data_IF_646333243908
#
_entry.id   IF_646333243908
#
_cell.length_a   1.000
_cell.length_b   1.000
_cell.length_c   1.000
_cell.angle_alpha   90.00
_cell.angle_beta   90.00
_cell.angle_gamma   90.00
#
_symmetry.space_group_name_H-M   'P 1'
#
loop_
_entity.id
_entity.type
_entity.pdbx_description
1 polymer ?
#
# COMPACT_ATOMS: atom_id res chain seq x y z
N UNK A 1 -3.20 -10.47 -0.24
CA UNK A 1 -2.91 -8.69 -0.07
C UNK A 1 -1.43 -8.61 -0.82
N UNK A 2 -0.59 -9.26 -0.03
CA UNK A 2 1.07 -9.10 -0.79
C UNK A 2 1.06 -8.99 -1.76
N UNK A 3 0.22 -10.18 -2.85
CA UNK A 3 0.45 -10.61 -4.23
C UNK A 3 0.13 -9.02 -5.46
N UNK A 4 -1.46 -8.56 -4.54
CA UNK A 4 -2.11 -7.50 -5.20
C UNK A 4 -1.14 -6.52 -5.25
N UNK A 5 -0.68 -5.88 -4.04
CA UNK A 5 0.57 -4.96 -3.71
C UNK A 5 1.19 -5.29 -4.40
N UNK A 6 1.89 -6.30 -4.51
CA UNK A 6 3.18 -6.83 -5.58
C UNK A 6 2.58 -6.31 -7.37
N UNK A 7 1.41 -6.44 -7.68
CA UNK A 7 1.14 -6.71 -9.08
C UNK A 7 0.52 -4.84 -9.10
N UNK A 8 0.09 -3.88 -8.19
CA UNK A 8 0.30 -2.96 -8.15
C UNK A 8 1.49 -1.76 -8.82
N UNK A 9 2.91 -2.71 -7.63
CA UNK A 9 3.97 -2.21 -8.18
C UNK A 9 4.64 -2.27 -9.18
N UNK A 10 4.68 -3.59 -9.66
CA UNK A 10 4.84 -3.28 -11.19
C UNK A 10 4.29 -3.02 -12.25
N UNK A 11 2.84 -2.78 -12.10
CA UNK A 11 2.01 -1.71 -12.79
C UNK A 11 2.91 -0.73 -12.75
N UNK A 12 2.81 -0.11 -12.10
CA UNK A 12 3.63 1.34 -11.45
C UNK A 12 4.82 1.11 -11.99
N UNK A 13 5.95 -0.02 -12.16
CA UNK A 13 6.89 -0.13 -12.76
C UNK A 13 6.82 -0.01 -14.45
N UNK A 14 6.22 -0.62 -14.72
CA UNK A 14 5.50 -0.77 -16.41
C UNK A 14 5.59 1.12 -16.93
N UNK A 15 4.84 1.98 -15.75
CA UNK A 15 4.24 3.13 -16.30
C UNK A 15 4.61 4.24 -16.17
N UNK A 16 5.88 4.15 -15.07
CA UNK A 16 6.71 4.82 -14.53
C UNK A 16 7.56 5.28 -15.80
N UNK A 17 7.48 6.41 -15.96
CA UNK A 17 9.15 7.30 -16.80
C UNK A 17 10.33 6.96 -15.96
N UNK A 18 11.30 6.70 -17.36
CA UNK A 18 12.65 6.71 -16.86
C UNK A 18 13.07 7.90 -15.42
N UNK A 19 12.22 8.45 -15.78
CA UNK A 19 12.69 10.33 -14.13
C UNK A 19 12.07 9.68 -13.11
N UNK A 20 11.49 8.61 -12.74
CA UNK A 20 10.76 8.59 -11.62
C UNK A 20 11.77 7.98 -11.17
N UNK A 21 12.76 6.96 -11.90
CA UNK A 21 14.15 6.51 -11.26
C UNK A 21 13.69 4.59 -10.20
N UNK A 22 14.17 4.37 -9.54
CA UNK A 22 13.47 3.39 -8.80
C UNK A 22 12.14 3.40 -8.16
N UNK A 23 11.36 2.15 -8.30
CA UNK A 23 9.81 1.47 -7.57
C UNK A 23 9.91 1.20 -6.56
N UNK A 24 8.96 1.06 -5.87
CA UNK A 24 8.87 0.26 -4.60
C UNK A 24 8.69 -1.25 -5.03
N UNK A 25 8.93 -2.21 -4.52
CA UNK A 25 8.68 -4.11 -4.43
C UNK A 25 8.15 -4.90 -3.64
N UNK A 26 7.94 -5.61 -3.39
CA UNK A 26 7.13 -6.51 -2.60
C UNK A 26 7.86 -7.88 -2.97
N UNK A 27 8.24 -8.17 -1.43
CA UNK A 27 8.71 -9.97 -1.45
C UNK A 27 7.55 -10.77 -1.63
N UNK A 28 8.49 -12.12 -2.02
CA UNK A 28 7.16 -13.09 -2.48
C UNK A 28 6.62 -13.48 -1.23
N UNK A 29 5.41 -13.98 -0.35
CA UNK A 29 4.95 -14.62 0.70
C UNK A 29 4.29 -15.76 0.24
N UNK A 30 4.94 -17.14 1.29
CA UNK A 30 4.49 -18.08 1.01
C UNK A 30 4.10 -18.35 2.17
N UNK A 31 2.60 -19.25 1.86
CA UNK A 31 2.04 -20.04 2.90
C UNK A 31 2.52 -21.20 3.12
N UNK A 32 2.93 -21.61 4.28
CA UNK A 32 3.31 -23.00 4.87
C UNK A 32 2.64 -23.64 6.32
N UNK A 33 2.85 -24.94 6.17
CA UNK A 33 2.68 -25.77 7.62
C UNK A 33 3.82 -25.65 8.20
N UNK A 34 3.94 -25.81 9.66
CA UNK A 34 4.72 -26.43 10.66
C UNK A 34 5.08 -27.47 10.90
N UNK A 35 5.62 -28.10 11.29
CA UNK A 35 5.75 -29.35 12.02
C UNK A 35 4.64 -30.01 13.28
N UNK A 36 4.59 -28.64 13.71
CA UNK A 36 3.13 -28.31 14.92
C UNK A 36 2.18 -28.16 14.24
N UNK A 37 1.91 -28.56 12.99
CA UNK A 37 0.49 -28.07 12.80
C UNK A 37 -0.05 -26.61 12.32
N UNK A 38 0.77 -25.50 12.90
CA UNK A 38 0.57 -24.28 12.65
C UNK A 38 0.99 -23.77 11.21
N UNK A 39 -0.33 -22.94 11.47
CA UNK A 39 -0.45 -21.83 9.72
C UNK A 39 0.54 -20.58 9.66
N UNK A 40 1.31 -20.76 8.74
CA UNK A 40 2.23 -19.54 8.82
C UNK A 40 2.68 -18.52 7.51
N UNK A 41 2.85 -17.75 7.82
CA UNK A 41 3.49 -17.16 5.84
C UNK A 41 4.90 -16.88 6.53
N UNK A 42 5.84 -17.18 5.23
CA UNK A 42 7.07 -17.01 5.29
C UNK A 42 7.73 -16.16 3.96
N UNK A 43 8.29 -14.96 4.45
CA UNK A 43 9.14 -14.48 3.56
C UNK A 43 10.74 -14.41 3.50
N UNK A 44 11.49 -13.58 2.63
CA UNK A 44 12.71 -13.64 2.57
C UNK A 44 13.13 -12.52 3.53
N UNK A 45 14.09 -12.42 4.30
CA UNK A 45 14.22 -11.40 5.11
C UNK A 45 14.93 -9.86 4.62
N UNK A 46 14.57 -8.80 4.73
CA UNK A 46 14.93 -7.70 4.33
C UNK A 46 16.03 -6.69 5.11
N UNK A 47 17.51 -6.79 4.51
CA UNK A 47 18.20 -6.24 5.44
C UNK A 47 17.96 -4.01 5.64
N UNK A 48 18.68 -3.92 6.20
CA UNK A 48 18.31 -2.46 6.07
C UNK A 48 17.54 -1.42 7.44
N UNK A 49 16.97 -0.16 7.67
CA UNK A 49 16.43 0.21 8.40
C UNK A 49 15.12 -0.03 8.30
N UNK A 50 14.05 -0.76 9.36
CA UNK A 50 12.68 -0.46 8.42
C UNK A 50 12.42 1.31 9.27
N UNK A 51 11.27 1.66 7.62
CA UNK A 51 10.81 2.62 7.70
C UNK A 51 9.47 2.89 7.80
N UNK A 52 8.21 3.08 8.16
CA UNK A 52 6.89 3.56 7.89
C UNK A 52 6.70 4.95 7.21
N UNK A 53 5.73 4.95 5.95
CA UNK A 53 6.01 5.82 5.51
C UNK A 53 4.05 6.35 5.31
N UNK A 54 3.06 5.44 5.62
CA UNK A 54 1.92 5.49 5.51
C UNK A 54 1.15 4.46 6.40
N UNK A 55 0.63 4.75 7.13
CA UNK A 55 -0.20 3.59 8.06
C UNK A 55 -1.58 2.89 7.92
N UNK A 56 -1.74 1.83 7.93
CA UNK A 56 -3.07 1.30 7.86
C UNK A 56 -4.33 2.26 7.99
N UNK A 57 -4.35 3.46 8.75
CA UNK A 57 -5.67 4.49 8.93
C UNK A 57 -5.47 5.42 7.95
N UNK A 58 -4.37 5.42 6.83
CA UNK A 58 -4.19 5.81 5.65
C UNK A 58 -3.54 7.32 5.97
N UNK A 59 -2.94 7.79 6.88
CA UNK A 59 -2.76 8.76 7.87
C UNK A 59 -0.64 8.53 7.57
N UNK A 60 -0.19 9.92 6.81
CA UNK A 60 0.88 9.98 6.22
C UNK A 60 2.27 10.31 7.59
N UNK A 61 3.10 9.12 7.44
CA UNK A 61 4.15 10.23 8.52
C UNK A 61 5.15 10.95 7.88
N UNK A 62 4.80 11.67 8.95
CA UNK A 62 6.21 13.03 8.77
C UNK A 62 7.93 12.17 8.32
N UNK A 63 8.28 12.45 7.38
CA UNK A 63 9.34 12.67 7.06
C UNK A 63 10.34 13.57 7.24
N UNK A 64 11.61 12.82 7.58
CA UNK A 64 12.59 13.50 8.01
C UNK A 64 13.77 13.81 6.73
N UNK A 65 14.41 14.88 6.38
CA UNK A 65 15.44 15.22 5.20
C UNK A 65 15.60 14.24 4.47
N UNK A 66 16.64 13.06 4.71
CA UNK A 66 16.86 12.09 4.32
C UNK A 66 16.35 10.37 3.32
N UNK A 67 14.71 10.85 3.95
CA UNK A 67 13.36 10.39 3.66
C UNK A 67 12.56 10.59 2.53
N UNK A 68 12.80 11.70 2.47
CA UNK A 68 12.33 13.06 1.59
C UNK A 68 11.42 12.28 -0.28
N UNK A 69 12.33 11.43 -0.26
CA UNK A 69 12.12 10.98 -1.75
C UNK A 69 11.23 9.66 -1.76
N UNK A 70 11.23 8.72 -0.75
CA UNK A 70 11.05 7.25 -0.62
C UNK A 70 9.24 7.54 0.25
N UNK A 71 9.39 8.90 1.14
CA UNK A 71 7.66 9.41 1.01
C UNK A 71 7.06 9.69 0.12
N UNK A 72 7.63 10.64 -0.94
CA UNK A 72 6.80 11.51 -1.63
C UNK A 72 6.30 10.28 -2.90
N UNK A 73 7.56 9.14 -2.95
CA UNK A 73 7.14 8.06 -3.97
C UNK A 73 6.12 6.98 -3.15
N UNK A 74 6.38 6.85 -1.91
CA UNK A 74 4.98 6.10 -1.55
C UNK A 74 3.62 6.76 -1.06
N UNK A 75 3.58 8.20 -1.08
CA UNK A 75 2.45 8.86 -1.15
C UNK A 75 2.17 8.33 -2.72
N UNK A 76 2.20 8.41 -3.61
CA UNK A 76 2.44 8.34 -4.86
C UNK A 76 1.86 7.14 -5.60
N UNK A 77 2.72 6.03 -4.78
CA UNK A 77 2.01 4.63 -5.18
C UNK A 77 0.69 4.80 -4.12
N UNK A 78 0.57 4.79 -3.38
CA UNK A 78 -0.88 4.67 -2.54
C UNK A 78 -2.05 5.15 -3.40
N UNK A 79 -1.65 6.83 -3.84
CA UNK A 79 -2.11 7.14 -4.87
C UNK A 79 -2.53 6.46 -6.26
N UNK A 80 -1.33 6.46 -7.08
CA UNK A 80 -1.07 5.41 -8.10
C UNK A 80 -2.69 4.21 -8.05
N UNK A 81 -2.29 3.59 -6.83
CA UNK A 81 -3.41 2.60 -6.13
C UNK A 81 -4.85 2.66 -6.73
N UNK A 82 -5.30 3.77 -6.06
CA UNK A 82 -6.64 4.39 -5.74
C UNK A 82 -6.86 4.47 -7.15
N UNK A 83 -6.73 5.26 -8.43
CA UNK A 83 -6.48 5.68 -9.15
C UNK A 83 -6.75 4.52 -10.37
N UNK A 84 -5.79 3.54 -10.55
CA UNK A 84 -5.37 2.45 -10.97
C UNK A 84 -6.34 1.73 -10.34
N UNK A 85 -7.30 1.08 -9.65
CA UNK A 85 -8.50 0.27 -9.34
C UNK A 85 -9.84 0.81 -9.81
N UNK A 86 -9.43 2.09 -10.37
CA UNK A 86 -11.40 3.13 -10.35
C UNK A 86 -11.84 3.64 -9.00
N UNK A 87 -10.96 4.23 -8.03
CA UNK A 87 -11.55 3.99 -6.59
C UNK A 87 -12.13 2.60 -6.26
N UNK A 88 -11.59 1.74 -6.40
CA UNK A 88 -12.45 0.77 -5.57
C UNK A 88 -11.27 0.43 -4.24
N UNK A 89 -10.56 0.42 -4.12
CA UNK A 89 -9.34 0.35 -3.48
C UNK A 89 -8.10 1.39 -3.20
N UNK A 90 -7.45 1.14 -2.15
CA UNK A 90 -6.15 1.74 -1.79
C UNK A 90 -5.14 0.94 -1.07
N UNK A 91 -4.01 0.83 -1.36
CA UNK A 91 -2.62 0.05 -0.91
C UNK A 91 -2.01 0.94 0.39
N UNK A 92 -2.23 0.85 1.39
CA UNK A 92 -1.88 1.45 2.36
C UNK A 92 -0.97 0.23 3.33
N UNK A 93 -0.66 1.29 4.58
CA UNK A 93 0.40 0.51 5.71
C UNK A 93 2.10 0.30 4.76
N UNK A 94 2.55 1.57 3.81
CA UNK A 94 3.68 1.41 3.13
C UNK A 94 4.52 1.79 4.14
N UNK A 95 5.20 0.37 4.28
CA UNK A 95 6.70 0.42 5.43
C UNK A 95 7.52 -0.85 4.88
N UNK A 96 8.50 -0.62 4.77
CA UNK A 96 9.61 -1.59 4.38
C UNK A 96 10.98 -0.88 4.72
N UNK A 97 12.22 -1.58 4.06
CA UNK A 97 13.84 -0.84 3.89
C UNK A 97 13.88 -0.09 3.01
N UNK A 98 14.05 0.87 2.57
CA UNK A 98 14.51 1.46 1.37
C UNK A 98 13.26 1.31 0.40
N UNK A 99 13.81 0.47 -0.81
CA UNK A 99 12.54 0.37 -2.06
C UNK A 99 11.78 -1.18 -2.19
N UNK A 100 11.94 -1.86 -0.92
CA UNK A 100 11.81 -3.36 -0.70
C UNK A 100 10.68 -2.85 0.44
N UNK A 101 9.45 -3.22 0.13
CA UNK A 101 8.11 -3.13 0.86
C UNK A 101 7.69 -4.39 1.63
N UNK A 102 7.05 -4.06 2.56
CA UNK A 102 6.51 -5.87 2.92
C UNK A 102 5.63 -5.18 4.20
N UNK A 103 4.43 -6.53 4.23
CA UNK A 103 3.16 -6.65 5.03
C UNK A 103 2.61 -5.21 4.84
N UNK A 104 2.25 -5.19 3.02
CA UNK A 104 0.80 -4.33 3.21
C UNK A 104 -0.69 -4.49 3.66
N UNK A 105 -1.47 -2.84 4.05
CA UNK A 105 -2.59 -3.53 3.99
C UNK A 105 -3.47 -2.97 2.76
N UNK A 106 -4.48 -3.49 2.84
CA UNK A 106 -5.67 -2.77 1.72
C UNK A 106 -6.69 -2.31 2.04
N UNK A 107 -7.42 -0.54 1.97
CA UNK A 107 -8.26 -0.05 2.31
C UNK A 107 -9.56 -0.71 0.71
N UNK A 108 -10.60 -1.11 1.02
CA UNK A 108 -11.66 -1.17 0.34
C UNK A 108 -12.68 0.22 0.36
N UNK A 109 -13.54 0.80 -1.01
CA UNK A 109 -13.87 1.55 -0.92
C UNK A 109 -15.70 1.30 -0.22
N UNK A 110 -16.09 0.30 -0.36
CA UNK A 110 -17.00 -0.64 -0.11
C UNK A 110 -16.16 -1.21 1.34
N UNK A 111 -16.90 -1.28 2.19
CA UNK A 111 -17.26 -2.24 3.08
C UNK A 111 -18.66 -3.22 2.71
N UNK A 112 -18.59 -4.35 2.19
CA UNK A 112 -20.03 -5.44 2.71
C UNK A 112 -20.18 -4.99 4.37
N UNK A 113 -20.76 -4.26 4.45
CA UNK A 113 -21.54 -4.20 5.34
C UNK A 113 -22.26 -5.34 6.43
N UNK A 114 -21.44 -5.80 7.56
CA UNK A 114 -22.07 -6.68 7.60
C UNK A 114 -23.44 -6.59 8.56
N UNK A 115 -24.40 -6.82 6.93
CA UNK A 115 -25.98 -6.58 7.69
C UNK A 115 -26.33 -8.24 8.24
N UNK A 116 -27.32 -7.91 9.82
CA UNK A 116 -28.08 -8.94 10.29
C UNK A 116 -27.25 -9.73 10.68
N UNK A 117 -25.67 -9.72 11.53
CA UNK A 117 -25.17 -10.91 12.09
C UNK A 117 -24.90 -12.15 11.36
N UNK A 118 -24.64 -12.32 9.91
CA UNK A 118 -24.16 -13.33 9.50
C UNK A 118 -23.02 -12.50 8.98
N UNK A 119 -21.89 -13.36 9.27
CA UNK A 119 -20.34 -13.28 8.63
C UNK A 119 -19.69 -12.16 7.55
N UNK A 120 -20.47 -11.04 7.43
CA UNK A 120 -19.73 -10.56 6.71
C UNK A 120 -18.54 -10.54 5.82
N UNK A 121 -18.38 -10.50 4.76
CA UNK A 121 -17.13 -11.11 3.76
C UNK A 121 -15.85 -9.55 4.81
N UNK A 122 -15.09 -9.71 5.11
CA UNK A 122 -14.17 -8.88 5.43
C UNK A 122 -12.76 -8.60 4.48
N UNK A 123 -13.08 -7.93 3.32
CA UNK A 123 -11.88 -8.22 2.33
C UNK A 123 -11.35 -8.31 2.74
N UNK A 124 -10.03 -8.96 2.88
CA UNK A 124 -8.31 -8.83 2.99
C UNK A 124 -7.68 -8.76 4.35
N UNK A 125 -8.75 -9.33 5.09
CA UNK A 125 -8.35 -9.22 6.55
C UNK A 125 -9.41 -7.89 7.43
N UNK A 126 -8.61 -7.82 8.85
CA UNK A 126 -8.90 -7.21 9.87
C UNK A 126 -7.79 -5.46 9.67
N UNK A 127 -7.33 -5.62 9.25
CA UNK A 127 -6.11 -4.43 8.71
C UNK A 127 -7.27 -3.96 7.63
N UNK A 128 -8.14 -4.28 6.84
CA UNK A 128 -8.70 -3.41 6.00
C UNK A 128 -9.84 -2.23 6.72
N UNK A 129 -9.50 -0.89 7.24
CA UNK A 129 -10.08 0.20 7.09
C UNK A 129 -11.15 0.86 6.40
N UNK A 130 -10.72 0.21 5.23
CA UNK A 130 -11.65 0.95 4.34
C UNK A 130 -12.15 2.45 3.64
N UNK A 131 -13.16 2.65 3.89
CA UNK A 131 -13.40 4.50 3.70
C UNK A 131 -12.58 5.08 4.52
N UNK A 132 -12.52 5.17 5.89
CA UNK A 132 -12.15 5.57 6.83
C UNK A 132 -10.71 5.87 6.65
N UNK A 133 -9.72 5.11 6.11
CA UNK A 133 -8.36 4.86 5.75
C UNK A 133 -8.14 5.48 4.30
N UNK A 134 -9.12 5.34 3.24
CA UNK A 134 -9.13 6.42 1.86
C UNK A 134 -8.93 7.65 2.41
N UNK A 135 -10.01 8.16 2.92
CA UNK A 135 -10.53 9.63 2.81
C UNK A 135 -9.77 9.92 4.22
N UNK A 136 -8.60 9.49 5.32
CA UNK A 136 -7.77 10.07 5.53
C UNK A 136 -6.48 10.75 4.67
N UNK A 137 -6.29 9.74 3.84
CA UNK A 137 -5.37 9.72 2.90
C UNK A 137 -5.26 10.98 2.13
N UNK A 138 -6.97 10.77 1.48
CA UNK A 138 -7.51 11.96 0.68
C UNK A 138 -7.38 13.31 0.82
N UNK A 139 -7.25 12.98 2.05
CA UNK A 139 -7.53 14.67 3.08
C UNK A 139 -6.20 15.35 3.46
N UNK A 140 -5.36 14.26 3.33
CA UNK A 140 -3.83 14.81 4.00
C UNK A 140 -2.81 14.69 2.59
N UNK A 141 -3.31 13.85 1.43
CA UNK A 141 -2.20 14.12 0.45
C UNK A 141 -2.29 15.24 -0.63
N UNK A 142 -1.61 15.34 -0.69
CA UNK A 142 -0.84 16.73 -2.06
C UNK A 142 -0.66 16.26 -3.24
N UNK A 143 -0.90 16.11 -4.26
CA UNK A 143 0.21 15.22 -5.41
C UNK A 143 1.43 15.99 -5.17
N UNK A 144 2.42 14.82 -5.59
CA UNK A 144 3.80 15.19 -5.40
C UNK A 144 4.21 15.75 -6.85
N UNK A 145 5.60 15.78 -6.70
CA UNK A 145 6.12 15.49 -8.42
C UNK A 145 5.92 14.06 -9.12
N UNK A 146 5.66 12.94 -8.47
CA UNK A 146 5.58 11.61 -8.59
C UNK A 146 4.47 11.12 -9.48
N UNK A 147 3.13 12.17 -7.99
CA UNK A 147 2.16 12.17 -9.25
C UNK A 147 2.01 12.31 -10.44
N UNK A 148 2.61 13.60 -10.60
CA UNK A 148 2.43 14.37 -11.75
C UNK A 148 3.09 13.48 -13.00
N UNK A 149 4.67 12.71 -12.44
CA UNK A 149 5.37 12.09 -13.49
C UNK A 149 4.63 11.15 -13.96
N UNK A 150 3.86 10.18 -13.11
CA UNK A 150 2.52 9.00 -13.50
C UNK A 150 1.31 9.50 -13.93
N UNK A 151 1.12 11.02 -13.77
CA UNK A 151 -0.45 11.02 -14.57
C UNK A 151 -1.79 11.36 -13.62
N UNK A 152 -1.53 11.27 -12.33
CA UNK A 152 -2.49 11.17 -11.53
C UNK A 152 -3.55 12.65 -11.44
N UNK A 153 -4.78 12.11 -11.28
CA UNK A 153 -5.91 13.32 -11.37
C UNK A 153 -5.46 13.46 -9.85
N UNK A 154 -5.39 15.08 -9.85
CA UNK A 154 -5.83 15.68 -8.17
C UNK A 154 -6.68 15.40 -7.83
N UNK A 155 -6.65 15.19 -6.31
CA UNK A 155 -7.81 14.98 -4.93
C UNK A 155 -8.60 15.98 -5.68
N UNK A 156 -10.14 16.13 -6.14
CA UNK A 156 -10.94 17.07 -6.30
C UNK A 156 -11.70 17.07 -4.61
#
# INVERSE_FOLDING_TARGET
MNALANNFALSLKIESPPEYGPVFSFNEVYFAKTSRNDFVSIEKYIPGDFKKYINNTGVIVKANTPDLELSLKAESFVHFTYERSDHSLMVVDIQGSEYKLYDPEIATSILNEVKDGLDGEVFFCMGNLSSMAIENFLKQHMCNTYCTMLGLKGNK
#
